data_IF_984706835164
#
_entry.id   IF_984706835164
#
_cell.length_a   1.000
_cell.length_b   1.000
_cell.length_c   1.000
_cell.angle_alpha   90.00
_cell.angle_beta   90.00
_cell.angle_gamma   90.00
#
_symmetry.space_group_name_H-M   'P 1'
#
loop_
_entity.id
_entity.type
_entity.pdbx_description
1 polymer ?
#
# COMPACT_ATOMS: atom_id res chain seq x y z
N UNK A 1 16.39 22.45 -11.41
CA UNK A 1 15.10 22.64 -10.20
C UNK A 1 16.09 23.58 -9.19
N UNK A 2 15.38 24.86 -8.44
CA UNK A 2 15.49 25.41 -7.05
C UNK A 2 14.78 24.88 -6.27
N UNK A 3 15.35 24.44 -5.17
CA UNK A 3 14.86 23.95 -3.84
C UNK A 3 14.59 25.74 -2.67
N UNK A 4 13.83 25.59 -2.12
CA UNK A 4 13.77 27.26 -1.17
C UNK A 4 12.93 26.74 -0.26
N UNK A 5 13.71 26.89 1.26
CA UNK A 5 12.81 26.40 2.56
C UNK A 5 13.12 27.97 2.87
N UNK A 6 11.55 28.23 3.41
CA UNK A 6 11.54 29.48 4.39
C UNK A 6 10.89 28.73 5.56
N UNK A 7 11.49 29.17 6.99
CA UNK A 7 11.11 28.61 8.42
C UNK A 7 10.35 29.79 8.51
N UNK A 8 8.63 29.88 9.06
CA UNK A 8 7.81 30.88 9.53
C UNK A 8 7.28 30.33 10.82
N UNK A 9 7.20 30.52 11.79
CA UNK A 9 6.81 30.12 13.06
C UNK A 9 4.98 30.21 12.76
N UNK A 10 4.74 31.96 11.90
CA UNK A 10 3.51 31.79 12.19
C UNK A 10 2.65 31.97 10.99
N UNK A 11 3.43 31.16 9.90
CA UNK A 11 2.45 30.95 8.87
C UNK A 11 1.57 29.57 8.75
N UNK A 12 0.75 29.23 7.99
CA UNK A 12 0.53 27.89 7.43
C UNK A 12 1.95 27.27 6.84
N UNK A 13 1.90 26.27 7.63
CA UNK A 13 2.67 24.90 6.89
C UNK A 13 1.83 24.28 5.53
N UNK A 14 2.75 24.53 4.31
CA UNK A 14 2.57 24.36 3.42
C UNK A 14 3.95 24.04 2.29
N UNK A 15 3.76 23.23 1.51
CA UNK A 15 4.85 23.04 0.24
C UNK A 15 3.89 23.56 -0.96
N UNK A 16 4.74 24.06 -1.29
CA UNK A 16 4.04 24.55 -2.90
C UNK A 16 4.82 24.64 -4.06
N UNK A 17 5.03 23.61 -5.29
CA UNK A 17 5.61 23.49 -6.21
C UNK A 17 5.01 24.26 -7.38
N UNK A 18 5.96 24.67 -7.87
CA UNK A 18 5.59 25.36 -8.95
C UNK A 18 6.44 25.05 -10.20
N UNK A 19 5.90 24.32 -11.21
CA UNK A 19 6.56 22.94 -12.07
C UNK A 19 5.83 23.44 -13.59
N UNK A 20 6.27 23.00 -14.68
CA UNK A 20 6.00 23.21 -16.09
C UNK A 20 4.96 22.04 -16.25
N UNK A 21 5.24 20.97 -15.55
CA UNK A 21 4.37 20.03 -16.21
C UNK A 21 4.61 18.25 -14.71
N UNK A 22 3.91 17.73 -14.72
CA UNK A 22 3.62 16.56 -13.68
C UNK A 22 4.44 15.33 -14.19
N UNK A 23 5.33 15.46 -13.57
CA UNK A 23 6.57 14.43 -13.51
C UNK A 23 6.45 13.50 -12.37
N UNK A 24 7.49 12.20 -12.40
CA UNK A 24 7.41 11.16 -11.08
C UNK A 24 7.74 12.12 -10.03
N UNK A 25 8.84 12.64 -9.90
CA UNK A 25 9.41 13.31 -8.61
C UNK A 25 8.41 14.17 -7.87
N UNK A 26 7.56 14.69 -8.60
CA UNK A 26 6.14 15.99 -8.36
C UNK A 26 5.10 15.04 -7.37
N UNK A 27 4.96 13.65 -8.51
CA UNK A 27 3.74 12.86 -7.74
C UNK A 27 4.76 12.19 -6.63
N UNK A 28 6.21 12.00 -6.30
CA UNK A 28 6.71 11.35 -4.94
C UNK A 28 6.29 12.44 -4.08
N UNK A 29 6.97 13.70 -4.36
CA UNK A 29 6.48 15.03 -3.49
C UNK A 29 5.45 15.01 -2.69
N UNK A 30 3.84 15.19 -3.12
CA UNK A 30 3.35 14.97 -3.49
C UNK A 30 2.53 14.08 -2.35
N UNK A 31 3.20 12.48 -2.69
CA UNK A 31 2.94 11.86 -1.57
C UNK A 31 3.26 11.32 -0.26
N UNK A 32 4.88 12.54 -0.06
CA UNK A 32 5.30 12.37 0.86
C UNK A 32 4.43 13.27 1.90
N UNK A 33 4.18 14.26 1.10
CA UNK A 33 3.96 15.54 1.63
C UNK A 33 2.19 15.05 2.58
N UNK A 34 1.64 14.45 1.47
CA UNK A 34 0.05 13.81 2.22
C UNK A 34 0.63 12.45 3.21
N UNK A 35 1.55 12.43 2.98
CA UNK A 35 1.80 11.02 4.21
C UNK A 35 1.63 11.22 5.24
N UNK A 36 1.56 12.68 6.17
CA UNK A 36 0.78 13.21 7.12
C UNK A 36 -0.36 12.97 7.41
N UNK A 37 -1.42 12.74 6.97
CA UNK A 37 -2.36 12.50 6.89
C UNK A 37 -2.40 10.85 6.68
N UNK A 38 -2.22 9.96 6.49
CA UNK A 38 -2.00 8.66 6.95
C UNK A 38 -2.12 7.72 7.89
N UNK A 39 -3.32 6.99 8.02
CA UNK A 39 -3.63 6.62 9.47
C UNK A 39 -2.21 5.30 9.66
N UNK A 40 -2.01 5.24 10.53
CA UNK A 40 -0.55 4.26 10.64
C UNK A 40 -1.08 3.25 11.69
N UNK A 41 -2.60 3.21 11.76
CA UNK A 41 -3.54 2.26 12.28
C UNK A 41 -4.88 2.22 11.38
N UNK A 42 -5.10 1.05 11.54
CA UNK A 42 -6.87 0.32 10.68
C UNK A 42 -7.79 -0.36 11.67
N UNK A 43 -8.84 -0.12 12.01
CA UNK A 43 -9.84 -0.73 12.73
C UNK A 43 -10.16 -2.25 11.88
N UNK A 44 -9.66 -3.09 12.35
CA UNK A 44 -10.03 -4.50 12.11
C UNK A 44 -11.35 -5.02 12.96
N UNK A 45 -12.32 -6.08 12.52
CA UNK A 45 -13.88 -6.50 12.88
C UNK A 45 -13.49 -7.61 13.26
N UNK A 46 -13.66 -8.40 14.43
CA UNK A 46 -13.60 -9.94 14.41
C UNK A 46 -15.26 -10.06 15.08
N UNK A 47 -15.83 -11.13 15.33
CA UNK A 47 -17.22 -11.11 15.49
C UNK A 47 -18.11 -10.63 17.23
N UNK A 48 -17.09 -10.11 17.75
CA UNK A 48 -17.40 -9.25 19.10
C UNK A 48 -16.26 -8.31 19.43
N UNK A 49 -15.01 -7.68 18.38
CA UNK A 49 -14.04 -7.17 19.35
C UNK A 49 -13.82 -6.32 17.72
N UNK A 50 -13.24 -5.07 18.42
CA UNK A 50 -12.50 -4.29 17.26
C UNK A 50 -11.20 -3.98 17.59
N UNK A 51 -10.61 -4.88 16.75
CA UNK A 51 -8.72 -4.40 17.04
C UNK A 51 -8.42 -3.32 15.92
N UNK A 52 -7.52 -2.40 16.82
CA UNK A 52 -6.61 -1.61 16.16
C UNK A 52 -5.76 -2.03 15.44
N UNK A 53 -5.10 -2.37 14.35
CA UNK A 53 -4.21 -2.94 13.57
C UNK A 53 -2.98 -1.85 12.88
N UNK A 54 -2.03 -2.09 13.56
CA UNK A 54 -0.61 -1.45 12.65
C UNK A 54 -0.43 -1.63 11.07
N UNK A 55 -0.68 -0.69 10.42
CA UNK A 55 -0.38 -1.03 9.03
C UNK A 55 1.14 -1.43 8.98
N UNK A 56 2.47 -1.52 9.81
CA UNK A 56 3.31 -2.50 9.63
C UNK A 56 3.08 -3.84 9.80
N UNK A 57 2.15 -4.51 10.85
CA UNK A 57 2.24 -5.29 10.99
C UNK A 57 0.77 -6.27 9.82
N UNK A 58 0.23 -5.24 8.84
CA UNK A 58 -0.53 -5.73 7.89
C UNK A 58 0.46 -6.45 6.93
N UNK A 59 0.41 -7.90 6.63
CA UNK A 59 0.81 -8.12 5.19
C UNK A 59 0.19 -7.59 3.87
N UNK A 60 -1.22 -7.97 3.49
CA UNK A 60 -2.14 -7.67 2.41
C UNK A 60 -3.81 -7.46 3.00
N UNK A 61 -4.35 -6.70 2.39
CA UNK A 61 -5.55 -6.71 2.38
C UNK A 61 -6.28 -7.41 0.95
N UNK A 62 -7.29 -8.06 1.31
CA UNK A 62 -7.46 -8.87 0.24
C UNK A 62 -9.22 -8.76 0.38
N UNK A 63 -10.39 -8.85 -1.11
CA UNK A 63 -11.28 -9.21 -0.98
C UNK A 63 -11.69 -10.64 -1.53
N UNK A 64 -12.83 -11.14 -0.43
CA UNK A 64 -13.18 -12.13 -0.27
C UNK A 64 -14.86 -12.27 -0.41
N UNK A 65 -15.98 -12.79 -0.93
CA UNK A 65 -17.30 -12.58 -0.61
C UNK A 65 -17.72 -11.42 -0.59
N UNK A 66 -17.30 -10.60 -1.68
CA UNK A 66 -17.17 -8.80 -1.46
C UNK A 66 -16.93 -7.84 -0.13
N UNK A 67 -16.17 -8.96 0.83
CA UNK A 67 -15.63 -8.09 1.81
C UNK A 67 -13.91 -7.98 1.96
N UNK A 68 -13.87 -6.98 2.16
CA UNK A 68 -12.31 -6.63 2.69
C UNK A 68 -11.97 -7.21 3.93
N UNK A 69 -10.87 -7.65 3.94
CA UNK A 69 -10.17 -8.38 5.07
C UNK A 69 -8.28 -7.99 5.02
N UNK A 70 -7.72 -7.74 6.16
CA UNK A 70 -6.48 -7.27 6.44
C UNK A 70 -6.28 -8.67 6.78
N UNK A 71 -4.76 -9.08 6.38
CA UNK A 71 -4.06 -10.21 6.60
C UNK A 71 -3.38 -10.17 7.18
N UNK A 72 -2.99 -10.05 8.74
CA UNK A 72 -1.49 -10.16 9.40
C UNK A 72 -0.86 -11.02 9.91
N UNK A 73 -1.04 -12.26 8.87
CA UNK A 73 -0.40 -13.52 9.71
C UNK A 73 -1.25 -14.77 9.12
N UNK A 74 -0.57 -15.94 9.53
CA UNK A 74 -1.23 -17.23 8.97
C UNK A 74 -2.43 -17.59 10.27
N UNK A 75 -3.31 -17.60 9.46
CA UNK A 75 -4.78 -17.19 10.70
C UNK A 75 -5.14 -16.06 11.23
N UNK A 76 -4.63 -14.83 10.93
CA UNK A 76 -4.63 -13.74 11.19
C UNK A 76 -5.66 -12.90 10.48
N UNK A 77 -6.66 -12.69 10.17
CA UNK A 77 -7.63 -11.84 9.35
C UNK A 77 -8.86 -11.31 10.01
N UNK A 78 -8.47 -9.83 9.76
CA UNK A 78 -9.73 -9.21 9.79
C UNK A 78 -11.04 -8.70 8.90
N UNK A 79 -12.17 -8.51 8.96
CA UNK A 79 -13.09 -7.70 8.56
C UNK A 79 -12.29 -6.57 8.49
N UNK A 80 -12.54 -5.74 7.22
CA UNK A 80 -12.20 -4.37 7.43
C UNK A 80 -13.13 -3.83 6.71
N UNK A 81 -13.61 -2.53 7.02
CA UNK A 81 -15.10 -1.71 6.51
C UNK A 81 -15.00 -0.82 5.54
N UNK A 82 -14.04 -0.64 4.41
CA UNK A 82 -13.70 0.06 4.06
C UNK A 82 -12.91 -0.95 2.56
N UNK A 83 -13.58 -0.25 1.39
CA UNK A 83 -13.18 -0.98 -0.05
C UNK A 83 -11.72 -0.82 -0.40
N UNK A 84 -11.21 -1.59 -1.01
CA UNK A 84 -9.72 -1.82 -1.53
C UNK A 84 -9.50 -0.19 -2.49
N UNK A 85 -9.90 0.44 -3.11
CA UNK A 85 -9.90 1.83 -3.81
C UNK A 85 -9.91 2.69 -2.72
N UNK A 86 -11.00 2.87 -1.59
CA UNK A 86 -10.84 3.56 -0.37
C UNK A 86 -9.60 3.31 0.52
N UNK A 87 -8.89 2.15 0.49
CA UNK A 87 -8.11 2.19 1.29
C UNK A 87 -6.73 2.49 0.53
N UNK A 88 -6.91 2.91 -1.15
CA UNK A 88 -5.87 2.76 -1.86
C UNK A 88 -5.28 4.88 -1.31
N UNK A 89 -6.39 5.36 -1.13
CA UNK A 89 -6.31 6.46 -0.44
C UNK A 89 -5.76 7.07 0.59
N UNK A 90 -5.91 5.77 1.69
CA UNK A 90 -4.93 6.04 3.44
C UNK A 90 -3.63 5.19 3.01
N UNK A 91 -3.34 4.36 2.47
CA UNK A 91 -2.30 3.55 2.43
C UNK A 91 -0.83 4.24 2.39
N UNK A 92 -0.10 4.33 2.63
CA UNK A 92 2.01 4.62 2.39
C UNK A 92 2.02 3.94 1.00
N UNK A 93 3.53 4.47 0.48
CA UNK A 93 4.06 3.94 -0.53
C UNK A 93 4.65 2.12 -0.16
N UNK A 94 4.53 1.60 1.47
CA UNK A 94 4.90 0.40 1.45
C UNK A 94 3.79 -0.63 0.90
N UNK A 95 2.70 0.28 0.72
CA UNK A 95 1.43 -0.75 -0.55
C UNK A 95 1.46 -0.96 -1.89
N UNK A 96 1.28 -1.87 -1.77
CA UNK A 96 1.22 -1.95 -3.74
C UNK A 96 -0.18 -3.27 -3.72
N UNK A 97 -0.37 -2.62 -5.07
CA UNK A 97 -1.10 -3.50 -5.48
C UNK A 97 -0.88 -4.74 -6.61
N UNK A 98 -1.44 -5.72 -6.14
CA UNK A 98 -1.03 -7.32 -6.80
C UNK A 98 -1.76 -7.58 -8.07
N UNK A 99 -3.41 -7.04 -7.29
CA UNK A 99 -4.59 -7.85 -8.26
C UNK A 99 -5.59 -6.83 -8.17
N UNK A 100 -6.46 -7.20 -8.67
CA UNK A 100 -8.04 -6.53 -8.59
C UNK A 100 -8.69 -6.64 -7.09
N UNK A 101 -8.24 -7.68 -6.33
CA UNK A 101 -8.36 -8.30 -5.32
C UNK A 101 -7.83 -7.75 -4.19
N UNK A 102 -6.40 -7.41 -4.83
CA UNK A 102 -5.40 -7.60 -3.31
C UNK A 102 -4.37 -6.28 -3.47
N UNK A 103 -4.19 -5.74 -1.97
CA UNK A 103 -3.26 -4.98 -2.21
C UNK A 103 -1.82 -5.22 -0.80
N UNK A 104 -0.57 -5.29 -1.04
CA UNK A 104 -0.03 -5.79 -0.38
C UNK A 104 1.21 -5.16 0.20
N UNK A 105 1.69 -5.40 1.22
CA UNK A 105 2.65 -4.75 1.92
C UNK A 105 3.71 -5.33 1.21
N UNK A 106 4.48 -4.35 0.74
CA UNK A 106 5.93 -4.85 -0.01
C UNK A 106 7.35 -5.41 0.78
N UNK A 107 7.22 -4.25 2.17
CA UNK A 107 7.61 -4.94 2.80
C UNK A 107 7.76 -6.30 3.84
N UNK A 108 6.68 -6.61 3.30
CA UNK A 108 6.61 -7.84 4.32
C UNK A 108 7.08 -9.12 3.00
N UNK A 109 7.01 -8.87 2.03
CA UNK A 109 7.23 -9.92 0.69
C UNK A 109 8.50 -10.27 0.81
N UNK A 110 8.96 -11.65 1.25
CA UNK A 110 10.04 -11.96 1.17
C UNK A 110 10.58 -12.45 -0.01
N UNK A 111 9.80 -13.22 -0.72
CA UNK A 111 10.28 -13.32 -2.30
C UNK A 111 9.09 -13.60 -3.38
N UNK A 112 9.29 -13.72 -4.96
CA UNK A 112 8.42 -13.62 -5.96
C UNK A 112 9.08 -14.98 -6.53
N UNK A 113 8.15 -16.07 -6.27
CA UNK A 113 8.07 -17.08 -7.03
C UNK A 113 6.73 -16.94 -8.73
N UNK A 114 8.26 -17.56 -9.34
CA UNK A 114 7.81 -17.92 -10.90
C UNK A 114 7.30 -19.34 -10.86
N UNK A 115 5.76 -18.90 -11.58
CA UNK A 115 5.40 -20.78 -12.10
C UNK A 115 5.95 -20.95 -13.62
N UNK A 116 5.65 -22.23 -14.13
CA UNK A 116 5.46 -22.63 -15.47
C UNK A 116 5.05 -21.63 -16.48
N UNK A 117 3.96 -21.31 -15.63
CA UNK A 117 2.89 -20.49 -16.98
C UNK A 117 2.84 -19.06 -16.91
N UNK A 118 4.50 -18.73 -16.46
CA UNK A 118 5.08 -17.30 -16.11
C UNK A 118 4.14 -16.51 -15.23
N UNK A 119 3.33 -17.10 -14.19
CA UNK A 119 3.00 -16.38 -13.60
C UNK A 119 3.62 -16.26 -12.70
N UNK A 120 3.27 -15.03 -11.65
CA UNK A 120 4.58 -14.67 -10.36
C UNK A 120 3.57 -14.38 -9.35
N UNK A 121 4.04 -15.58 -8.12
CA UNK A 121 2.93 -14.89 -6.69
C UNK A 121 4.05 -14.38 -5.32
N UNK A 122 3.39 -13.84 -4.95
CA UNK A 122 4.03 -12.83 -3.88
C UNK A 122 4.19 -13.80 -2.55
N UNK A 123 5.42 -13.75 -1.77
CA UNK A 123 5.73 -14.92 -1.43
C UNK A 123 5.65 -13.91 0.35
N UNK A 124 4.92 -14.14 1.20
CA UNK A 124 5.11 -13.12 2.50
C UNK A 124 5.51 -13.90 3.58
N UNK A 125 6.40 -13.15 4.68
CA UNK A 125 7.03 -13.62 5.72
C UNK A 125 6.17 -14.92 6.43
N UNK A 126 4.82 -14.98 6.51
CA UNK A 126 4.30 -15.87 7.09
C UNK A 126 4.03 -17.24 6.26
N UNK A 127 4.54 -17.22 5.20
CA UNK A 127 4.54 -18.21 4.27
C UNK A 127 3.21 -17.79 3.21
N UNK A 128 2.41 -17.15 3.80
CA UNK A 128 1.16 -16.92 2.56
C UNK A 128 1.56 -16.52 1.38
N UNK A 129 0.57 -16.59 0.27
CA UNK A 129 0.56 -16.30 -1.09
C UNK A 129 -0.40 -15.84 -2.02
N UNK A 130 0.23 -14.54 -2.47
CA UNK A 130 -0.79 -14.42 -3.44
C UNK A 130 -0.35 -14.10 -4.91
N UNK A 131 -1.04 -14.31 -6.07
CA UNK A 131 -0.90 -14.12 -7.44
C UNK A 131 -0.74 -12.40 -7.48
N UNK A 132 0.04 -12.18 -8.31
CA UNK A 132 0.19 -10.96 -9.12
C UNK A 132 -1.02 -11.01 -10.37
N UNK A 133 -1.48 -10.21 -10.90
CA UNK A 133 -2.00 -9.79 -12.27
C UNK A 133 -0.86 -9.49 -13.06
N UNK A 134 -1.44 -9.79 -14.78
CA UNK A 134 0.09 -9.60 -15.47
C UNK A 134 0.16 -8.29 -16.07
N UNK A 135 -1.16 -7.23 -15.31
CA UNK A 135 -1.16 -5.70 -15.75
C UNK A 135 0.23 -5.39 -14.25
N UNK A 136 -0.31 -5.51 -12.66
CA UNK A 136 0.10 -5.21 -12.32
C UNK A 136 2.04 -5.58 -11.74
N UNK A 137 1.94 -6.92 -12.55
CA UNK A 137 3.52 -7.90 -12.62
C UNK A 137 4.27 -6.86 -13.57
N UNK A 138 3.55 -6.59 -14.65
CA UNK A 138 3.95 -5.51 -15.35
C UNK A 138 4.60 -3.66 -14.99
N UNK A 139 3.99 -3.33 -14.09
CA UNK A 139 3.98 -2.18 -13.35
C UNK A 139 5.57 -2.61 -12.15
N UNK A 140 5.30 -3.24 -11.69
CA UNK A 140 6.17 -3.90 -10.75
C UNK A 140 7.54 -4.10 -11.53
N UNK A 141 7.39 -4.79 -12.87
CA UNK A 141 8.64 -5.04 -13.19
C UNK A 141 9.16 -3.66 -13.45
N UNK A 142 8.68 -2.93 -14.30
CA UNK A 142 8.66 -1.21 -14.74
C UNK A 142 9.66 -0.42 -13.58
N UNK A 143 8.87 -0.24 -12.51
CA UNK A 143 9.30 -0.02 -11.09
C UNK A 143 10.26 -0.82 -10.45
N UNK A 144 11.06 -1.88 -10.50
CA UNK A 144 12.03 -2.27 -9.66
C UNK A 144 13.05 -2.76 -10.44
N UNK A 145 12.85 -3.22 -12.06
CA UNK A 145 14.24 -3.47 -12.79
C UNK A 145 13.92 -5.38 -12.63
N UNK A 146 13.11 -5.64 -12.69
CA UNK A 146 13.02 -7.59 -12.45
C UNK A 146 12.44 -7.54 -14.06
#
# INVERSE_FOLDING_TARGET
MIFKLLIDRNCQEEIIANVHERTPLINEIERLVLQDQIADEIAGYSEDEITMLSMKDIEYFTVEDEKTYAVCGRNKKYHIRKRLYELEDLLNADFVRLSKSVIANKRKIVKYKTQFSGAVDAVFASGNTECISRRCLADLKRRYGL
#
